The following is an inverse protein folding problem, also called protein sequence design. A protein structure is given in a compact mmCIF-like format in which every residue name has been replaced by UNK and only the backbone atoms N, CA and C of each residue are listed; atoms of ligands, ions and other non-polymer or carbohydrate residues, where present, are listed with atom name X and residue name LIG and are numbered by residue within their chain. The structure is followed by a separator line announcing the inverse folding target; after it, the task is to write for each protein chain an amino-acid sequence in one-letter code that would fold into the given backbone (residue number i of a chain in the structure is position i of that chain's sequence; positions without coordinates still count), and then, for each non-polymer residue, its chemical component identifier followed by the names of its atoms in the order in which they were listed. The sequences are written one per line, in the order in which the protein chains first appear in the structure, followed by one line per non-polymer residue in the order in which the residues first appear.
data_IF_908960493190
#
_entry.id   IF_908960493190
#
_cell.length_a   1.000
_cell.length_b   1.000
_cell.length_c   1.000
_cell.angle_alpha   90.00
_cell.angle_beta   90.00
_cell.angle_gamma   90.00
#
_symmetry.space_group_name_H-M   'P 1'
#
loop_
_entity.id
_entity.type
_entity.pdbx_description
1 polymer ?
#
# COMPACT_ATOMS: atom_id res chain seq x y z
N UNK A 1 -11.26 -23.21 -11.98
CA UNK A 1 -11.06 -22.00 -12.86
C UNK A 1 -12.11 -20.58 -12.27
N UNK A 2 -11.24 -20.14 -11.75
CA UNK A 2 -12.25 -18.16 -12.00
C UNK A 2 -12.53 -18.08 -12.85
N UNK A 3 -13.87 -18.50 -12.48
CA UNK A 3 -15.10 -18.09 -14.17
C UNK A 3 -16.08 -17.02 -13.73
N UNK A 4 -15.95 -16.54 -12.46
CA UNK A 4 -16.53 -15.60 -12.79
C UNK A 4 -16.18 -14.21 -11.32
N UNK A 5 -15.98 -13.49 -11.80
CA UNK A 5 -14.47 -12.79 -10.91
C UNK A 5 -15.00 -11.43 -11.34
N UNK A 6 -16.44 -11.00 -10.84
CA UNK A 6 -16.81 -9.39 -11.03
C UNK A 6 -15.93 -9.12 -9.93
N UNK A 7 -15.01 -8.34 -10.54
CA UNK A 7 -13.83 -7.55 -9.79
C UNK A 7 -14.47 -6.09 -9.64
N UNK A 8 -14.69 -5.46 -8.50
CA UNK A 8 -15.37 -4.40 -7.64
C UNK A 8 -14.71 -3.16 -8.85
N UNK A 9 -15.57 -1.90 -8.59
CA UNK A 9 -15.31 -0.52 -10.07
C UNK A 9 -13.76 -0.31 -10.15
N UNK A 10 -13.27 -1.01 -9.18
CA UNK A 10 -11.85 -0.30 -9.63
C UNK A 10 -11.14 -1.82 -8.82
N UNK A 11 -10.05 -2.48 -9.91
CA UNK A 11 -9.51 -3.77 -9.38
C UNK A 11 -8.08 -3.44 -7.82
N UNK A 12 -8.06 -3.64 -6.89
CA UNK A 12 -6.81 -3.28 -6.19
C UNK A 12 -6.38 -4.47 -5.53
N UNK A 13 -5.22 -4.54 -5.36
CA UNK A 13 -4.57 -5.05 -4.38
C UNK A 13 -3.90 -4.29 -2.90
N UNK A 14 -4.15 -5.43 -1.41
CA UNK A 14 -3.61 -4.32 -0.71
C UNK A 14 -2.16 -5.38 -0.52
N UNK A 15 -1.30 -4.43 0.10
CA UNK A 15 -0.08 -5.37 1.10
C UNK A 15 -0.21 -5.64 2.30
N UNK A 16 0.04 -6.33 3.14
CA UNK A 16 0.26 -6.67 4.49
C UNK A 16 1.75 -6.99 4.70
N UNK A 17 2.34 -5.95 5.48
CA UNK A 17 3.92 -6.67 5.72
C UNK A 17 4.58 -5.45 6.91
N UNK A 18 5.38 -6.02 7.60
CA UNK A 18 5.97 -5.61 8.88
C UNK A 18 7.11 -4.52 8.41
N UNK A 19 6.38 -3.38 8.97
CA UNK A 19 7.31 -2.02 8.67
C UNK A 19 8.09 -1.54 9.70
N UNK A 20 9.19 -1.18 9.96
CA UNK A 20 9.72 -0.20 10.77
C UNK A 20 8.99 0.76 10.80
N UNK A 21 9.47 1.63 12.13
CA UNK A 21 9.06 3.03 12.53
C UNK A 21 9.56 4.46 11.82
N UNK A 22 10.84 3.94 11.15
CA UNK A 22 11.54 4.73 9.92
C UNK A 22 11.64 4.77 8.90
N UNK A 23 10.47 4.12 7.90
CA UNK A 23 10.47 4.33 6.85
C UNK A 23 11.11 5.52 5.85
N UNK A 24 11.74 5.52 4.98
CA UNK A 24 12.63 6.67 4.29
C UNK A 24 11.37 7.37 3.38
N UNK A 25 10.09 6.36 3.06
CA UNK A 25 9.40 6.93 2.60
C UNK A 25 7.69 6.73 2.98
N UNK A 26 7.68 7.87 3.31
CA UNK A 26 6.04 7.75 3.93
C UNK A 26 5.13 8.95 3.27
N UNK A 27 3.82 8.42 3.54
CA UNK A 27 2.66 9.56 3.04
C UNK A 27 2.90 10.36 4.11
N UNK A 28 3.13 12.02 3.40
CA UNK A 28 2.24 13.35 3.94
C UNK A 28 1.55 13.89 2.98
N UNK A 29 1.06 14.96 3.60
CA UNK A 29 0.04 15.77 2.52
C UNK A 29 0.59 16.89 1.60
N UNK A 30 2.09 16.66 1.92
CA UNK A 30 3.00 17.27 0.77
C UNK A 30 3.39 16.57 -0.43
N UNK A 31 3.02 15.19 -0.21
CA UNK A 31 4.01 14.13 -1.56
C UNK A 31 3.19 13.13 -2.25
N UNK A 32 1.79 13.58 -0.97
CA UNK A 32 0.99 12.51 -1.78
C UNK A 32 0.96 12.39 -3.40
N UNK A 33 0.95 13.06 -4.18
CA UNK A 33 1.40 13.50 -5.42
C UNK A 33 2.07 12.98 -6.46
N UNK A 34 3.66 12.95 -5.17
CA UNK A 34 4.86 12.74 -6.29
C UNK A 34 4.38 10.75 -5.62
N UNK A 35 4.12 10.57 -5.24
CA UNK A 35 3.44 8.82 -4.66
C UNK A 35 2.99 7.80 -5.34
N UNK A 36 1.97 9.13 -6.74
CA UNK A 36 1.52 8.72 -7.99
C UNK A 36 2.54 7.72 -8.65
N UNK A 37 2.77 6.44 -8.34
CA UNK A 37 3.72 6.25 -9.13
C UNK A 37 3.83 5.59 -10.23
N UNK A 38 3.83 6.30 -11.59
CA UNK A 38 3.49 6.04 -12.77
C UNK A 38 4.59 4.96 -13.08
N UNK A 39 5.77 5.03 -13.48
CA UNK A 39 6.93 4.33 -14.04
C UNK A 39 7.69 3.95 -13.68
N UNK A 40 8.46 5.15 -12.13
CA UNK A 40 9.88 4.74 -11.36
C UNK A 40 9.34 4.91 -10.02
N UNK A 41 10.08 3.88 -9.64
CA UNK A 41 9.85 3.95 -7.93
C UNK A 41 10.62 5.02 -7.42
N UNK A 42 10.32 5.95 -6.84
CA UNK A 42 11.34 6.70 -5.65
C UNK A 42 12.23 5.68 -5.22
N UNK A 43 13.28 7.00 -5.11
CA UNK A 43 14.33 7.00 -3.84
C UNK A 43 14.00 6.67 -3.05
N UNK A 44 13.98 5.15 -2.23
CA UNK A 44 14.50 5.13 -0.67
C UNK A 44 13.05 4.11 -0.51
N UNK A 45 11.98 3.64 -1.66
CA UNK A 45 11.62 2.80 -1.14
C UNK A 45 11.49 1.38 -1.02
N UNK A 46 11.17 0.78 0.02
CA UNK A 46 11.84 -0.38 0.47
C UNK A 46 11.16 -1.56 -0.67
N UNK A 47 12.09 -2.45 -0.49
CA UNK A 47 12.29 -3.34 -1.60
C UNK A 47 10.75 -4.29 -1.46
N UNK A 48 10.36 -4.81 -0.14
CA UNK A 48 8.70 -5.28 -0.65
C UNK A 48 7.86 -4.69 -0.83
N UNK A 49 7.79 -3.61 -0.94
CA UNK A 49 6.74 -2.63 -1.47
C UNK A 49 6.91 -2.88 -3.05
N UNK A 50 8.16 -2.41 -3.40
CA UNK A 50 8.82 -2.64 -4.91
C UNK A 50 8.60 -3.98 -5.86
N UNK A 51 8.65 -5.35 -4.48
CA UNK A 51 8.07 -6.61 -4.77
C UNK A 51 6.98 -7.03 -5.47
N UNK A 52 5.88 -6.21 -4.66
CA UNK A 52 4.50 -6.50 -4.66
C UNK A 52 4.18 -5.62 -5.69
N UNK A 53 4.65 -4.50 -6.01
CA UNK A 53 3.98 -3.41 -7.21
C UNK A 53 4.70 -4.45 -8.65
N UNK A 54 5.67 -5.23 -8.75
CA UNK A 54 5.88 -6.02 -9.46
C UNK A 54 4.96 -7.45 -9.82
N UNK A 55 4.68 -7.81 -8.63
CA UNK A 55 3.81 -8.82 -8.58
C UNK A 55 2.29 -8.49 -8.87
N UNK A 56 1.82 -7.02 -8.43
CA UNK A 56 0.16 -6.45 -8.71
C UNK A 56 0.25 -6.54 -10.07
N UNK A 57 1.66 -6.11 -10.75
CA UNK A 57 1.69 -5.62 -12.78
C UNK A 57 1.54 -7.09 -13.56
N UNK A 58 2.51 -7.77 -12.55
CA UNK A 58 2.13 -9.43 -13.12
C UNK A 58 1.02 -9.89 -13.02
N UNK A 59 0.32 -9.52 -12.13
CA UNK A 59 -1.27 -10.01 -11.97
C UNK A 59 -2.18 -9.41 -12.78
N UNK A 60 -1.82 -8.77 -13.56
CA UNK A 60 -2.97 -7.30 -13.99
C UNK A 60 -3.85 -6.33 -13.14
N UNK A 61 -2.90 -5.95 -12.11
CA UNK A 61 -3.77 -4.83 -11.42
C UNK A 61 -2.65 -3.55 -11.65
N UNK A 62 -4.03 -2.86 -11.48
CA UNK A 62 -3.11 -1.21 -11.86
C UNK A 62 -3.26 -0.37 -10.30
N UNK A 63 -3.52 -1.09 -9.24
CA UNK A 63 -3.73 -0.51 -8.08
C UNK A 63 -3.39 -0.90 -6.91
N UNK A 64 -2.53 -0.82 -5.81
CA UNK A 64 -1.54 -1.55 -4.80
C UNK A 64 -1.70 -0.41 -3.57
N UNK A 65 -2.44 -0.93 -2.84
CA UNK A 65 -2.89 -0.33 -1.27
C UNK A 65 -1.83 -0.65 -0.58
N UNK A 66 -1.50 0.07 -0.17
CA UNK A 66 -0.20 0.20 1.07
C UNK A 66 -0.10 1.30 2.55
N UNK A 67 -0.21 0.35 3.49
CA UNK A 67 -0.73 1.37 4.53
C UNK A 67 0.47 2.64 4.97
N UNK A 68 1.84 2.56 4.67
CA UNK A 68 2.90 4.06 4.60
C UNK A 68 2.76 5.04 3.77
N UNK A 69 1.91 4.02 2.27
CA UNK A 69 2.18 5.22 1.68
C UNK A 69 0.54 5.52 1.08
N UNK A 70 -0.84 5.30 2.04
CA UNK A 70 -2.15 5.29 1.91
C UNK A 70 -2.90 5.92 3.08
N UNK A 71 -1.86 5.89 4.16
CA UNK A 71 -2.14 6.64 5.20
C UNK A 71 -1.24 7.72 5.77
N UNK A 72 -1.99 8.78 6.25
CA UNK A 72 -0.98 9.70 6.73
C UNK A 72 -0.22 9.81 7.72
N UNK A 73 0.93 9.72 7.54
CA UNK A 73 2.47 9.69 8.67
C UNK A 73 2.78 10.72 9.41
N UNK A 74 1.99 12.31 9.32
CA UNK A 74 2.36 13.18 9.50
C UNK A 74 1.88 13.44 11.00
N UNK A 75 2.99 14.66 11.54
CA UNK A 75 2.21 14.40 13.08
C UNK A 75 1.09 15.72 13.54
N UNK A 76 1.16 16.16 12.37
CA UNK A 76 0.09 17.67 12.39
C UNK A 76 -1.24 16.72 12.68
N UNK A 77 -2.16 17.91 13.70
CA UNK A 77 -3.58 17.53 14.11
C UNK A 77 -4.55 16.54 13.05
N UNK A 78 -4.41 17.44 11.75
CA UNK A 78 -5.00 16.80 10.58
C UNK A 78 -4.91 15.95 9.83
N UNK A 79 -3.72 15.49 9.89
CA UNK A 79 -2.44 13.81 9.70
C UNK A 79 -2.80 13.01 10.86
N UNK A 80 -2.93 12.88 12.18
CA UNK A 80 -3.43 12.16 13.26
C UNK A 80 -5.11 11.89 13.24
N UNK A 81 -5.81 13.01 12.71
CA UNK A 81 -7.20 12.73 12.36
C UNK A 81 -7.86 11.76 10.90
N UNK A 82 -6.98 11.53 9.82
CA UNK A 82 -6.58 11.59 8.87
C UNK A 82 -6.33 9.34 9.46
N UNK A 83 -5.22 9.80 9.77
CA UNK A 83 -4.95 8.29 10.40
C UNK A 83 -5.68 7.81 10.72
N UNK A 84 -6.49 8.30 11.87
CA UNK A 84 -7.70 7.45 12.99
C UNK A 84 -8.80 7.51 12.10
N UNK A 85 -9.67 7.73 11.39
CA UNK A 85 -10.49 7.42 9.76
C UNK A 85 -9.86 6.19 8.94
N UNK A 86 -8.44 6.38 8.30
CA UNK A 86 -8.23 5.35 7.48
C UNK A 86 -7.56 4.26 8.33
N UNK A 87 -7.44 4.09 9.49
CA UNK A 87 -7.02 3.01 10.58
C UNK A 87 -8.37 2.37 10.42
N UNK A 88 -9.55 2.90 10.92
CA UNK A 88 -11.08 2.70 11.09
C UNK A 88 -11.52 2.08 9.69
N UNK A 89 -11.10 2.36 8.72
CA UNK A 89 -11.82 1.88 7.42
C UNK A 89 -10.80 0.68 7.05
N UNK A 90 -9.72 0.76 7.65
CA UNK A 90 -8.82 -0.86 6.99
C UNK A 90 -9.58 -2.46 6.74
N UNK A 91 -10.66 -2.01 7.51
CA UNK A 91 -11.37 -3.31 7.48
C UNK A 91 -11.98 -4.08 6.25
N UNK A 92 -12.64 -2.31 5.80
CA UNK A 92 -13.14 -2.15 4.84
C UNK A 92 -11.98 -2.46 3.25
N UNK A 93 -11.10 -1.96 3.45
CA UNK A 93 -9.83 -1.84 2.38
C UNK A 93 -9.84 -2.91 2.23
N UNK A 94 -9.26 -4.09 3.16
CA UNK A 94 -8.64 -5.24 3.42
C UNK A 94 -9.69 -6.36 2.59
N UNK A 95 -11.10 -6.07 3.02
CA UNK A 95 -12.01 -6.87 2.58
C UNK A 95 -12.78 -6.56 0.87
N UNK A 96 -12.69 -5.35 1.04
CA UNK A 96 -13.05 -4.73 -0.99
C UNK A 96 -11.41 -5.47 -1.61
N UNK A 97 -10.24 -5.49 -1.39
CA UNK A 97 -9.46 -5.83 -2.05
C UNK A 97 -9.42 -7.24 -2.64
N UNK A 98 -9.14 -7.23 -4.45
CA UNK A 98 -9.21 -7.98 -4.39
C UNK A 98 -7.99 -9.80 -4.03
N UNK A 99 -7.14 -8.98 -4.02
CA UNK A 99 -6.32 -9.91 -3.14
C UNK A 99 -5.24 -9.53 -2.00
N UNK A 100 -5.03 -9.97 -1.02
CA UNK A 100 -3.87 -9.33 -0.12
C UNK A 100 -2.56 -10.01 -0.43
N UNK A 101 -1.66 -9.48 -0.69
CA UNK A 101 -0.16 -10.08 0.06
C UNK A 101 0.36 -9.65 0.71
N UNK A 102 0.90 -11.01 1.40
CA UNK A 102 0.98 -10.77 2.71
C UNK A 102 2.57 -10.87 2.68
N UNK A 103 3.74 -9.86 3.07
CA UNK A 103 5.00 -10.67 3.50
C UNK A 103 5.41 -11.35 4.70
N UNK A 104 5.27 -12.65 4.80
CA UNK A 104 5.11 -13.73 5.82
C UNK A 104 6.29 -13.95 6.09
N UNK A 105 8.10 -13.78 5.86
CA UNK A 105 8.89 -13.24 6.06
C UNK A 105 9.57 -12.30 5.59
N UNK A 106 10.25 -11.61 6.93
CA UNK A 106 10.92 -10.29 6.73
C UNK A 106 10.71 -9.47 8.28
N UNK A 107 11.27 -9.23 9.24
CA UNK A 107 11.65 -8.38 10.14
C UNK A 107 11.32 -7.06 9.71
N UNK A 108 11.49 -6.56 8.43
CA UNK A 108 11.51 -5.65 7.84
C UNK A 108 11.05 -5.49 6.47
N UNK A 109 10.96 -3.69 6.41
CA UNK A 109 10.24 -3.60 4.79
C UNK A 109 11.10 -3.83 3.72
N UNK A 110 12.32 -4.31 3.89
CA UNK A 110 13.54 -4.21 3.03
C UNK A 110 13.52 -5.90 2.33
N UNK A 111 12.88 -7.03 3.11
CA UNK A 111 13.27 -7.58 3.26
C UNK A 111 13.00 -8.59 1.83
N UNK A 112 11.99 -8.52 0.98
CA UNK A 112 12.20 -8.66 -0.62
C UNK A 112 10.67 -9.76 -0.32
#
# INVERSE_FOLDING_TARGET
ALRDVELAETPYLALSYCWEADQKLKLNMENEKTLQLDDAFPEGLPQTIQDAVLLARLLGFSFLWVDVLCICQGRSEADQQDRAVQLGNMVGIYRESNLAVVAACGDSADAG
#
